data_IF_895967777142
#
_entry.id   IF_895967777142
#
_cell.length_a   1.000
_cell.length_b   1.000
_cell.length_c   1.000
_cell.angle_alpha   90.00
_cell.angle_beta   90.00
_cell.angle_gamma   90.00
#
_symmetry.space_group_name_H-M   'P 1'
#
loop_
_entity.id
_entity.type
_entity.pdbx_description
1 polymer ?
#
# COMPACT_ATOMS: atom_id res chain seq x y z
N UNK A 1 -18.50 15.32 10.93
CA UNK A 1 -18.54 15.74 9.81
C UNK A 1 -19.24 14.10 9.17
N UNK A 2 -20.48 14.33 8.40
CA UNK A 2 -21.15 13.45 8.23
C UNK A 2 -20.48 12.75 7.28
N UNK A 3 -20.24 11.41 6.79
CA UNK A 3 -18.48 11.26 5.78
C UNK A 3 -19.28 11.31 4.22
N UNK A 4 -20.08 11.86 4.07
CA UNK A 4 -20.82 11.63 2.47
C UNK A 4 -21.03 13.56 2.17
N UNK A 5 -20.98 13.83 3.23
CA UNK A 5 -20.93 15.90 3.23
C UNK A 5 -20.00 15.75 2.67
N UNK A 6 -19.16 15.39 2.05
CA UNK A 6 -17.48 16.19 0.97
C UNK A 6 -18.10 15.74 -0.40
N UNK A 7 -19.04 15.18 -0.58
CA UNK A 7 -19.40 14.73 -2.62
C UNK A 7 -19.85 15.72 -2.71
N UNK A 8 -20.03 15.67 -4.32
CA UNK A 8 -20.04 17.03 -5.09
C UNK A 8 -22.05 16.58 -5.52
N UNK A 9 -22.71 15.14 -4.56
CA UNK A 9 -23.51 15.02 -5.33
C UNK A 9 -24.68 13.87 -4.06
N UNK A 10 -26.07 14.58 -3.84
CA UNK A 10 -26.59 13.70 -3.00
C UNK A 10 -26.77 12.79 -2.93
N UNK A 11 -25.77 11.41 -2.62
CA UNK A 11 -25.92 10.26 -2.66
C UNK A 11 -26.19 9.55 -1.24
N UNK A 12 -26.63 8.72 -1.01
CA UNK A 12 -26.75 7.50 -0.13
C UNK A 12 -25.13 6.80 0.33
N UNK A 13 -25.14 6.54 1.60
CA UNK A 13 -23.87 5.65 2.23
C UNK A 13 -23.71 4.40 1.39
N UNK A 14 -24.82 3.58 0.89
CA UNK A 14 -24.88 2.19 0.27
C UNK A 14 -24.22 2.59 -0.82
N UNK A 15 -24.65 3.39 -1.95
CA UNK A 15 -24.40 3.75 -3.15
C UNK A 15 -22.68 4.37 -3.23
N UNK A 16 -22.46 4.80 -2.13
CA UNK A 16 -20.84 5.60 -2.23
C UNK A 16 -20.13 4.14 -2.07
N UNK A 17 -20.41 3.53 -1.16
CA UNK A 17 -19.78 2.04 -0.44
C UNK A 17 -19.42 1.11 -1.95
N UNK A 18 -20.96 1.09 -2.30
CA UNK A 18 -20.93 0.00 -3.72
C UNK A 18 -19.93 0.68 -4.58
N UNK A 19 -20.09 1.79 -4.99
CA UNK A 19 -19.21 2.60 -5.72
C UNK A 19 -17.58 2.84 -5.38
N UNK A 20 -17.41 2.64 -4.45
CA UNK A 20 -15.93 1.93 -3.91
C UNK A 20 -15.47 0.32 -3.74
N UNK A 21 -16.65 -0.18 -3.15
CA UNK A 21 -16.57 -1.64 -3.66
C UNK A 21 -15.90 -2.04 -4.93
N UNK A 22 -16.47 -1.83 -6.08
CA UNK A 22 -16.22 -2.17 -7.19
C UNK A 22 -15.31 -1.52 -8.00
N UNK A 23 -15.07 -0.10 -7.34
CA UNK A 23 -13.83 0.28 -7.97
C UNK A 23 -12.58 -0.63 -7.29
N UNK A 24 -12.75 -1.23 -5.93
CA UNK A 24 -11.35 -1.91 -5.25
C UNK A 24 -11.68 -3.40 -6.28
N UNK A 25 -12.71 -3.87 -6.76
CA UNK A 25 -12.98 -4.92 -7.63
C UNK A 25 -12.11 -5.01 -8.91
N UNK A 26 -11.93 -3.78 -9.86
CA UNK A 26 -11.65 -3.69 -10.72
C UNK A 26 -9.98 -3.46 -10.48
N UNK A 27 -9.65 -2.78 -9.46
CA UNK A 27 -8.39 -2.60 -9.10
C UNK A 27 -7.58 -3.95 -8.78
N UNK A 28 -8.46 -4.65 -8.34
CA UNK A 28 -7.84 -5.92 -8.17
C UNK A 28 -7.50 -6.88 -9.13
N UNK A 29 -8.40 -6.80 -10.51
CA UNK A 29 -8.30 -7.08 -11.82
C UNK A 29 -9.53 -8.01 -11.87
N UNK A 30 -10.74 -7.70 -11.31
CA UNK A 30 -11.93 -9.01 -11.02
C UNK A 30 -12.78 -8.46 -12.10
N UNK A 31 -12.69 -6.95 -12.32
CA UNK A 31 -13.58 -6.84 -13.29
C UNK A 31 -12.99 -5.58 -14.25
N UNK A 32 -13.42 -5.86 -15.67
CA UNK A 32 -12.85 -5.31 -17.20
C UNK A 32 -13.15 -3.68 -17.00
N UNK A 33 -13.97 -3.07 -16.27
CA UNK A 33 -14.65 -1.61 -16.31
C UNK A 33 -14.96 -1.26 -15.54
N UNK A 34 -15.00 0.65 -15.36
CA UNK A 34 -15.13 1.56 -14.18
C UNK A 34 -17.13 1.96 -14.56
N UNK A 35 -17.95 0.92 -15.39
CA UNK A 35 -19.13 2.09 -15.49
C UNK A 35 -20.29 1.61 -14.54
N UNK A 36 -19.59 2.06 -13.13
CA UNK A 36 -20.52 2.02 -12.35
C UNK A 36 -21.86 2.90 -11.78
N UNK A 37 -22.90 2.84 -12.27
CA UNK A 37 -24.31 3.10 -11.90
C UNK A 37 -24.39 3.57 -10.28
N UNK A 38 -24.98 4.12 -9.97
CA UNK A 38 -25.56 4.53 -8.77
C UNK A 38 -26.49 5.80 -8.92
N UNK A 39 -27.72 5.38 -7.88
CA UNK A 39 -28.47 6.94 -7.53
C UNK A 39 -28.11 8.23 -6.95
N UNK A 40 -28.18 8.82 -7.33
CA UNK A 40 -27.50 10.27 -6.70
C UNK A 40 -28.44 11.53 -7.39
N UNK A 41 -28.64 12.37 -6.91
CA UNK A 41 -29.53 13.44 -6.97
C UNK A 41 -30.69 13.58 -7.28
N UNK A 42 -31.40 11.97 -7.02
CA UNK A 42 -32.69 11.62 -7.21
C UNK A 42 -32.68 10.49 -8.87
N UNK A 43 -31.57 10.40 -9.41
CA UNK A 43 -31.13 9.87 -10.81
C UNK A 43 -30.16 8.81 -10.89
N UNK A 44 -29.84 8.27 -11.79
CA UNK A 44 -29.45 7.03 -11.85
C UNK A 44 -28.24 7.57 -12.87
N UNK A 45 -27.08 7.45 -12.49
CA UNK A 45 -25.88 8.10 -13.55
C UNK A 45 -24.72 7.53 -12.71
N UNK A 46 -23.41 7.68 -13.90
CA UNK A 46 -21.71 6.99 -13.74
C UNK A 46 -21.50 7.60 -12.48
N UNK A 47 -20.88 7.19 -11.45
CA UNK A 47 -20.21 7.41 -10.46
C UNK A 47 -18.86 8.69 -10.76
N UNK A 48 -18.05 7.50 -11.85
CA UNK A 48 -16.46 8.31 -12.13
C UNK A 48 -16.99 8.66 -13.39
N UNK A 49 -15.91 9.95 -13.41
CA UNK A 49 -16.30 10.49 -14.55
C UNK A 49 -14.81 10.08 -15.27
N UNK A 50 -14.67 10.02 -16.57
CA UNK A 50 -13.85 9.45 -17.89
C UNK A 50 -12.35 10.09 -17.38
N UNK A 51 -11.78 11.26 -16.64
CA UNK A 51 -10.74 11.70 -15.91
C UNK A 51 -10.50 10.69 -14.75
N UNK A 52 -10.81 10.69 -13.79
CA UNK A 52 -11.31 9.37 -12.64
C UNK A 52 -10.93 8.02 -13.12
N UNK A 53 -11.66 7.42 -14.11
CA UNK A 53 -11.64 6.62 -14.77
C UNK A 53 -10.54 6.03 -15.37
N UNK A 54 -9.52 7.36 -16.50
CA UNK A 54 -8.23 7.30 -16.86
C UNK A 54 -7.15 7.13 -15.63
N UNK A 55 -7.30 8.12 -14.53
CA UNK A 55 -6.47 7.67 -13.32
C UNK A 55 -6.47 6.40 -12.17
N UNK A 56 -7.94 6.20 -12.50
CA UNK A 56 -8.13 4.47 -11.75
C UNK A 56 -7.34 3.04 -12.67
N UNK A 57 -7.65 3.64 -14.39
CA UNK A 57 -6.84 2.70 -15.15
C UNK A 57 -4.78 2.42 -14.96
N UNK A 58 -4.25 3.61 -15.06
CA UNK A 58 -3.11 3.90 -14.04
C UNK A 58 -3.02 3.23 -12.70
N UNK A 59 -3.66 3.63 -12.02
CA UNK A 59 -3.38 2.68 -10.31
C UNK A 59 -3.79 1.22 -10.64
N UNK A 60 -4.96 0.65 -11.27
CA UNK A 60 -5.01 -0.64 -11.78
C UNK A 60 -3.98 -1.27 -12.07
N UNK A 61 -3.13 -0.84 -13.40
CA UNK A 61 -1.93 -0.88 -13.56
C UNK A 61 -0.74 -1.52 -12.24
N UNK A 62 -0.60 -0.79 -11.50
CA UNK A 62 0.42 -0.58 -10.17
C UNK A 62 -0.19 -1.57 -9.38
N UNK A 63 -1.62 -1.55 -9.13
CA UNK A 63 -1.97 -2.77 -8.37
C UNK A 63 -1.84 -4.18 -8.87
N UNK A 64 -2.11 -4.82 -10.17
CA UNK A 64 -1.93 -6.08 -10.32
C UNK A 64 -0.26 -5.41 -10.33
N UNK A 65 0.53 -5.21 -10.86
CA UNK A 65 2.26 -5.24 -10.59
C UNK A 65 2.58 -5.39 -9.83
N UNK A 66 2.15 -5.05 -8.57
CA UNK A 66 2.61 -4.60 -7.20
C UNK A 66 2.11 -6.64 -6.40
N UNK A 67 1.04 -7.04 -6.86
CA UNK A 67 0.77 -8.05 -6.64
C UNK A 67 1.39 -9.52 -7.05
N UNK A 68 2.02 -8.82 -8.63
CA UNK A 68 3.00 -10.20 -8.94
C UNK A 68 4.42 -9.80 -8.12
N UNK A 69 4.84 -8.47 -7.79
CA UNK A 69 6.11 -8.38 -7.34
C UNK A 69 5.79 -8.99 -6.14
N UNK A 70 4.83 -9.18 -5.02
CA UNK A 70 4.57 -9.50 -4.02
C UNK A 70 4.79 -11.55 -4.02
N UNK A 71 4.19 -11.81 -4.82
CA UNK A 71 4.42 -13.35 -5.30
C UNK A 71 5.67 -13.79 -5.38
N UNK A 72 6.65 -13.06 -6.19
CA UNK A 72 8.19 -13.13 -6.67
C UNK A 72 8.55 -13.12 -4.94
N UNK A 73 8.46 -12.20 -4.87
CA UNK A 73 8.97 -11.60 -3.69
C UNK A 73 8.90 -13.05 -2.20
N UNK A 74 7.63 -13.21 -2.08
CA UNK A 74 7.18 -14.50 -1.54
C UNK A 74 7.76 -15.62 -1.74
N UNK A 75 7.78 -16.01 -2.97
CA UNK A 75 8.83 -16.83 -3.74
C UNK A 75 9.95 -17.32 -2.81
N UNK A 76 10.77 -16.19 -3.66
CA UNK A 76 12.18 -15.88 -2.98
C UNK A 76 12.59 -15.79 -1.75
N UNK A 77 11.87 -15.61 -1.05
CA UNK A 77 11.69 -15.49 0.51
C UNK A 77 11.43 -16.79 1.42
N UNK A 78 11.23 -17.57 0.31
CA UNK A 78 10.57 -19.39 1.07
C UNK A 78 12.04 -19.89 0.46
N UNK A 79 12.54 -19.71 -0.83
CA UNK A 79 13.57 -20.71 -1.52
C UNK A 79 14.87 -20.24 -0.49
N UNK A 80 15.09 -18.69 -0.39
CA UNK A 80 16.05 -18.28 0.54
C UNK A 80 15.82 -19.35 1.88
N UNK A 81 15.00 -19.19 2.97
CA UNK A 81 14.90 -19.76 3.80
C UNK A 81 15.11 -21.43 3.68
N UNK A 82 14.65 -22.08 2.67
CA UNK A 82 15.32 -23.60 2.62
C UNK A 82 16.22 -23.91 1.98
N UNK A 83 17.05 -23.16 1.54
CA UNK A 83 18.86 -22.94 1.29
C UNK A 83 19.67 -22.50 2.47
N UNK A 84 19.24 -21.30 3.08
CA UNK A 84 19.74 -21.15 4.83
C UNK A 84 19.36 -22.40 5.33
N UNK A 85 18.51 -23.08 5.89
CA UNK A 85 18.24 -24.15 6.29
C UNK A 85 19.25 -24.99 5.61
N UNK A 86 19.30 -25.54 4.99
CA UNK A 86 19.80 -26.72 4.45
C UNK A 86 21.51 -26.57 4.64
N UNK A 87 22.21 -25.15 3.99
CA UNK A 87 23.38 -24.76 4.33
C UNK A 87 23.90 -24.91 6.14
N UNK A 88 22.99 -24.20 7.17
CA UNK A 88 23.38 -24.43 8.52
C UNK A 88 23.38 -25.74 8.95
N UNK A 89 22.76 -26.50 8.25
CA UNK A 89 22.26 -28.13 9.09
C UNK A 89 23.60 -28.30 9.64
N UNK A 90 23.88 -28.54 10.81
CA UNK A 90 25.10 -28.93 11.47
C UNK A 90 26.16 -28.11 11.63
N UNK A 91 26.21 -26.83 11.11
CA UNK A 91 27.47 -25.76 10.90
C UNK A 91 26.69 -24.68 12.32
N UNK A 92 26.76 -25.20 13.32
CA UNK A 92 26.93 -23.27 14.62
C UNK A 92 27.31 -21.83 13.93
N UNK A 93 28.65 -22.10 13.21
CA UNK A 93 29.75 -20.71 13.42
C UNK A 93 28.64 -19.77 12.28
N UNK A 94 27.98 -20.86 11.23
CA UNK A 94 26.92 -20.20 10.07
C UNK A 94 25.72 -19.97 10.61
N UNK A 95 25.56 -20.38 10.85
CA UNK A 95 24.18 -19.57 11.65
C UNK A 95 24.10 -18.30 12.57
N UNK A 96 24.95 -18.64 13.30
CA UNK A 96 25.64 -17.18 14.14
C UNK A 96 25.98 -15.73 13.06
N UNK A 97 26.79 -16.39 11.98
CA UNK A 97 27.19 -15.63 11.52
C UNK A 97 25.71 -14.77 10.88
N UNK A 98 24.72 -15.67 9.64
CA UNK A 98 23.63 -15.42 8.89
C UNK A 98 22.75 -14.33 10.05
N UNK A 99 22.78 -15.14 11.11
CA UNK A 99 21.97 -14.10 12.54
C UNK A 99 22.42 -12.35 12.45
N UNK A 100 23.56 -12.15 12.65
CA UNK A 100 24.15 -11.28 13.04
C UNK A 100 24.40 -10.51 11.64
N UNK A 101 24.59 -11.13 10.29
CA UNK A 101 23.80 -10.49 9.27
C UNK A 101 22.11 -9.57 8.96
N UNK A 102 21.64 -10.75 9.35
CA UNK A 102 19.93 -10.73 9.37
C UNK A 102 20.05 -9.17 10.25
N UNK A 103 20.02 -9.61 11.33
CA UNK A 103 20.04 -8.49 12.79
C UNK A 103 20.36 -7.23 11.74
N UNK A 104 21.53 -7.19 11.72
CA UNK A 104 22.04 -6.11 11.19
C UNK A 104 21.54 -5.05 9.91
N UNK A 105 21.45 -6.17 9.04
CA UNK A 105 20.70 -5.75 7.27
C UNK A 105 18.69 -5.10 7.69
N UNK A 106 18.11 -5.65 8.34
CA UNK A 106 17.31 -5.57 9.55
C UNK A 106 17.31 -4.15 9.66
N UNK A 107 18.37 -3.94 10.94
CA UNK A 107 18.64 -2.83 11.57
C UNK A 107 18.79 -1.43 10.77
N UNK A 108 19.28 -1.92 9.90
CA UNK A 108 20.00 -0.49 8.57
C UNK A 108 18.89 -0.37 7.83
N UNK A 109 18.51 -1.30 7.39
CA UNK A 109 16.82 -1.26 6.35
C UNK A 109 15.94 -0.33 7.06
N UNK A 110 15.86 -0.92 8.25
CA UNK A 110 14.30 0.14 9.25
C UNK A 110 15.02 1.38 10.07
N UNK A 111 16.12 1.80 10.08
CA UNK A 111 16.86 2.91 10.34
C UNK A 111 16.50 3.91 8.94
N UNK A 112 17.01 3.43 7.59
CA UNK A 112 16.69 4.03 6.61
C UNK A 112 14.87 4.58 5.86
N UNK A 113 14.06 3.23 6.52
CA UNK A 113 12.82 3.42 6.43
C UNK A 113 12.16 4.22 7.32
N UNK A 114 12.36 4.32 8.42
CA UNK A 114 11.87 5.50 9.38
C UNK A 114 12.51 7.01 9.07
N UNK A 115 13.51 7.48 8.78
CA UNK A 115 14.28 8.50 8.23
C UNK A 115 13.29 8.67 7.55
N UNK A 116 13.03 8.36 5.93
CA UNK A 116 12.26 8.43 4.34
C UNK A 116 10.57 8.40 5.20
N UNK A 117 9.99 7.38 6.18
CA UNK A 117 8.70 7.73 6.24
C UNK A 117 9.05 8.84 7.67
N UNK A 118 9.48 9.48 7.94
CA UNK A 118 9.17 10.57 9.18
C UNK A 118 9.63 11.99 7.93
N UNK A 119 10.79 12.09 7.14
CA UNK A 119 10.55 12.70 6.39
C UNK A 119 9.49 13.31 5.72
N UNK A 120 8.61 11.82 5.18
CA UNK A 120 7.24 12.14 4.44
C UNK A 120 6.24 12.64 5.50
N UNK A 121 6.42 12.52 6.41
CA UNK A 121 5.45 12.68 8.05
C UNK A 121 5.77 14.54 7.83
N UNK A 122 6.58 14.64 7.66
CA UNK A 122 6.58 16.45 8.17
C UNK A 122 5.98 17.17 6.99
N UNK A 123 5.62 17.07 6.00
CA UNK A 123 5.30 17.36 4.78
C UNK A 123 4.47 16.52 3.98
N UNK A 124 3.41 16.03 4.24
CA UNK A 124 2.84 14.63 3.47
C UNK A 124 2.39 14.81 2.05
N UNK A 125 1.18 16.61 2.31
CA UNK A 125 1.08 17.07 0.66
C UNK A 125 2.61 16.91 -0.56
N UNK A 126 3.44 17.35 0.13
CA UNK A 126 4.30 17.26 -0.74
C UNK A 126 5.36 16.23 -1.21
N UNK A 127 4.67 15.25 -0.20
CA UNK A 127 5.34 13.34 -0.21
C UNK A 127 4.35 12.77 -0.93
N UNK A 128 3.09 13.21 -1.04
CA UNK A 128 2.21 12.59 -1.96
C UNK A 128 1.60 13.04 -3.44
N UNK A 129 2.58 14.45 -3.19
CA UNK A 129 2.92 15.08 -4.75
C UNK A 129 3.65 14.74 -5.36
N UNK A 130 5.27 14.18 -4.73
CA UNK A 130 6.00 13.22 -5.39
C UNK A 130 5.62 12.22 -5.91
N UNK A 131 5.68 11.65 -5.02
CA UNK A 131 4.74 10.19 -4.98
C UNK A 131 3.92 9.94 -6.58
N UNK A 132 2.79 10.77 -6.44
CA UNK A 132 2.66 10.60 -8.08
C UNK A 132 3.04 11.01 -9.57
N UNK A 133 4.15 11.73 -9.49
CA UNK A 133 5.01 12.58 -10.20
C UNK A 133 5.80 11.33 -10.22
N UNK A 134 6.24 10.68 -9.50
CA UNK A 134 6.77 9.51 -9.79
C UNK A 134 6.50 7.95 -10.21
N UNK A 135 4.90 7.85 -10.12
CA UNK A 135 4.55 6.71 -10.45
C UNK A 135 3.35 7.12 -11.73
N UNK A 136 3.47 8.06 -12.20
CA UNK A 136 2.18 8.50 -13.08
C UNK A 136 3.10 9.76 -14.38
N UNK A 137 3.27 9.68 -15.71
CA UNK A 137 3.43 10.81 -16.01
C UNK A 137 2.94 11.33 -16.95
N UNK A 138 1.56 11.33 -16.36
CA UNK A 138 0.24 12.33 -17.14
C UNK A 138 -0.24 12.83 -15.92
N UNK A 139 -1.12 13.39 -16.47
CA UNK A 139 -1.42 14.77 -15.03
C UNK A 139 -3.13 13.87 -14.96
N UNK A 140 -3.54 12.88 -15.30
CA UNK A 140 -4.88 12.76 -14.79
C UNK A 140 -4.76 12.54 -13.16
N UNK A 141 -4.46 12.35 -12.32
CA UNK A 141 -3.82 12.41 -11.08
C UNK A 141 -4.68 13.42 -10.07
N UNK A 142 -4.47 14.61 -11.05
CA UNK A 142 -4.56 15.99 -10.46
C UNK A 142 -5.79 16.19 -10.46
N UNK A 143 -7.10 15.89 -9.44
CA UNK A 143 -8.35 15.94 -10.05
C UNK A 143 -9.09 17.33 -8.99
N UNK A 144 -9.59 17.83 -9.59
CA UNK A 144 -10.34 19.02 -8.45
C UNK A 144 -11.60 18.83 -7.67
N UNK A 145 -11.30 18.62 -6.17
CA UNK A 145 -12.07 18.79 -5.05
C UNK A 145 -13.75 19.03 -5.60
N UNK A 146 -14.12 20.27 -6.23
CA UNK A 146 -15.23 20.69 -6.59
C UNK A 146 -15.86 19.97 -7.76
N UNK A 147 -15.15 19.08 -8.61
CA UNK A 147 -15.47 18.38 -9.76
C UNK A 147 -15.69 16.72 -9.44
N UNK A 148 -14.86 16.26 -8.83
CA UNK A 148 -14.26 14.90 -8.19
C UNK A 148 -14.71 13.98 -7.09
N UNK A 149 -15.49 13.46 -6.96
CA UNK A 149 -15.81 12.66 -6.32
C UNK A 149 -15.18 11.87 -5.60
N UNK A 150 -14.24 11.00 -6.46
CA UNK A 150 -13.14 9.80 -6.31
C UNK A 150 -12.24 11.12 -5.21
N UNK A 151 -11.68 11.95 -5.42
CA UNK A 151 -10.88 12.76 -4.13
C UNK A 151 -11.25 13.35 -3.03
N UNK A 152 -12.85 12.97 -2.94
CA UNK A 152 -13.62 13.46 -1.93
C UNK A 152 -13.77 11.97 -1.28
N UNK A 153 -13.77 11.07 -1.79
CA UNK A 153 -14.09 10.14 -1.36
C UNK A 153 -13.06 8.94 -0.62
N UNK A 154 -11.86 9.27 -1.13
CA UNK A 154 -10.41 9.17 -0.75
C UNK A 154 -9.72 10.24 -0.21
N UNK A 155 -10.40 11.37 0.19
CA UNK A 155 -8.87 12.50 0.73
C UNK A 155 -8.22 12.06 1.10
N UNK A 156 -6.52 13.03 1.43
CA UNK A 156 -5.82 13.11 1.93
C UNK A 156 -5.81 12.00 3.17
N UNK A 157 -6.26 12.61 4.02
CA UNK A 157 -6.07 11.79 5.45
C UNK A 157 -6.85 10.66 5.07
N UNK A 158 -7.42 10.10 4.49
CA UNK A 158 -7.12 8.47 4.11
C UNK A 158 -6.15 7.85 3.85
N UNK A 159 -5.61 8.53 2.83
CA UNK A 159 -3.94 7.93 2.47
C UNK A 159 -2.89 7.95 3.68
N UNK A 160 -3.14 9.35 4.43
CA UNK A 160 -2.47 9.53 5.84
C UNK A 160 -2.10 7.93 6.49
N UNK A 161 -3.60 7.99 7.09
CA UNK A 161 -4.10 6.81 8.08
C UNK A 161 -4.03 5.57 7.71
N UNK A 162 -3.95 5.32 6.05
CA UNK A 162 -3.38 3.80 5.46
C UNK A 162 -2.20 3.58 5.80
N UNK A 163 -1.18 4.77 5.24
CA UNK A 163 0.07 4.93 5.48
C UNK A 163 0.76 4.54 7.03
N UNK A 164 0.05 5.39 7.98
CA UNK A 164 0.26 5.03 9.27
C UNK A 164 -0.43 3.33 9.55
N UNK A 165 -1.17 3.29 9.44
CA UNK A 165 -1.24 1.63 9.65
C UNK A 165 -0.97 0.87 9.25
N UNK A 166 -0.14 0.81 7.92
CA UNK A 166 0.73 0.10 7.11
C UNK A 166 2.16 -0.06 7.67
N UNK A 167 2.65 1.05 7.90
CA UNK A 167 3.86 1.37 8.76
C UNK A 167 4.08 0.91 9.74
N UNK A 168 2.78 1.13 10.99
CA UNK A 168 2.63 0.14 11.91
C UNK A 168 2.87 -1.19 11.89
N UNK A 169 2.17 -2.14 11.18
CA UNK A 169 2.06 -3.45 11.17
C UNK A 169 3.27 -3.58 10.65
N UNK A 170 4.06 -2.83 9.52
CA UNK A 170 5.56 -3.26 9.01
C UNK A 170 6.46 -3.26 10.80
N UNK A 171 6.25 -2.49 11.12
CA UNK A 171 7.13 -2.40 12.75
C UNK A 171 6.93 -3.55 13.43
N UNK A 172 5.89 -3.82 13.65
CA UNK A 172 5.53 -5.25 14.62
C UNK A 172 6.17 -6.23 13.58
N UNK A 173 5.78 -6.40 12.43
CA UNK A 173 6.30 -7.86 11.96
C UNK A 173 8.20 -7.56 12.12
N UNK A 174 8.45 -6.42 12.09
CA UNK A 174 10.42 -6.38 11.75
C UNK A 174 10.81 -6.38 12.73
N UNK A 175 10.02 -5.85 13.82
CA UNK A 175 10.48 -6.25 15.57
C UNK A 175 10.38 -7.83 15.99
N UNK A 176 9.37 -8.27 15.51
CA UNK A 176 9.72 -9.71 15.85
C UNK A 176 10.04 -10.61 15.11
N UNK A 177 10.74 -10.25 13.92
CA UNK A 177 11.63 -11.31 13.37
C UNK A 177 12.89 -10.66 13.69
N UNK A 178 13.41 -9.50 14.19
CA UNK A 178 14.61 -9.55 14.96
C UNK A 178 14.79 -10.33 15.98
N UNK A 179 13.83 -9.73 16.69
CA UNK A 179 13.48 -10.91 18.15
C UNK A 179 13.78 -12.32 18.37
N UNK A 180 13.01 -12.67 17.20
CA UNK A 180 13.25 -13.85 16.68
C UNK A 180 14.48 -14.51 16.44
N UNK A 181 15.26 -13.80 15.50
CA UNK A 181 16.65 -13.79 15.00
C UNK A 181 17.72 -13.78 16.13
N UNK A 182 17.25 -12.89 17.23
CA UNK A 182 18.50 -13.02 18.35
C UNK A 182 17.80 -13.69 19.15
N UNK A 183 16.77 -14.15 19.38
CA UNK A 183 16.79 -15.11 20.55
C UNK A 183 17.45 -16.72 20.21
N UNK A 184 17.67 -16.92 18.38
CA UNK A 184 17.75 -18.07 17.63
C UNK A 184 19.63 -17.87 17.62
N UNK A 185 19.91 -17.07 18.05
CA UNK A 185 21.21 -16.79 17.98
C UNK A 185 22.10 -17.82 18.85
N UNK A 186 23.14 -18.79 18.25
CA UNK A 186 23.88 -19.59 18.54
C UNK A 186 24.64 -18.40 20.15
N UNK A 187 24.62 -18.81 21.31
CA UNK A 187 25.89 -18.23 22.34
C UNK A 187 27.02 -18.91 21.90
N UNK A 188 28.28 -18.17 21.82
CA UNK A 188 29.24 -18.82 21.78
C UNK A 188 29.75 -19.42 23.30
N UNK A 189 30.17 -20.20 22.98
CA UNK A 189 30.90 -20.97 24.12
C UNK A 189 32.30 -20.85 23.88
#
# INVERSE_FOLDING_TARGET
>A
KDVLGDLNRNIDMDNAMSAFSEMMEYLRGNRSNLNIEVTADGARQEFYTAREKAHLKDVRAIFLKAYLVRLISALIFFISLICIFIYCKGRSSYRSSICKTFINTCTITNAAFLLVVGIAAVNFDKAFTIFHKVLFANNYWKLNPNESDLINLLPQSFFEHTVLVICGIYFVMAMASVVVAWKFRPTSN
#
